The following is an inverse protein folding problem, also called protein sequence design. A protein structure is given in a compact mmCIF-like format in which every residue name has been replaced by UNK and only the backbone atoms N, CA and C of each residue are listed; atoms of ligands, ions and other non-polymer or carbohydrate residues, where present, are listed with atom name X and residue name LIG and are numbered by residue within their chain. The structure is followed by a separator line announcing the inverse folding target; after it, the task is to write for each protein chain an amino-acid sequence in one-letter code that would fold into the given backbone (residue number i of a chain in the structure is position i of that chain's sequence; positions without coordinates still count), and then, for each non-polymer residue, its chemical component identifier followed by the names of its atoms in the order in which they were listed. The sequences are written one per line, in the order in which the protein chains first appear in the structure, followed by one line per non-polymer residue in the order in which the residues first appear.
data_IF_615410573923
#
_entry.id   IF_615410573923
#
_cell.length_a   1.000
_cell.length_b   1.000
_cell.length_c   1.000
_cell.angle_alpha   90.00
_cell.angle_beta   90.00
_cell.angle_gamma   90.00
#
_symmetry.space_group_name_H-M   'P 1'
#
loop_
_entity.id
_entity.type
_entity.pdbx_description
1 polymer ?
#
# COMPACT_ATOMS: atom_id res chain seq x y z
N UNK A 1 31.71 31.20 -3.53
CA UNK A 1 31.73 30.16 -4.95
C UNK A 1 30.81 28.92 -4.64
N UNK A 2 29.36 28.70 -5.68
CA UNK A 2 28.93 27.55 -5.61
C UNK A 2 29.66 26.72 -6.06
N UNK A 3 30.06 25.56 -5.63
CA UNK A 3 30.60 23.95 -6.24
C UNK A 3 29.38 24.02 -7.31
N UNK A 4 29.15 23.87 -8.49
CA UNK A 4 28.59 23.28 -9.30
C UNK A 4 28.90 22.18 -9.51
N UNK A 5 27.84 21.29 -8.15
CA UNK A 5 27.56 19.42 -8.37
C UNK A 5 28.06 19.21 -9.38
N UNK A 6 28.59 18.25 -10.02
CA UNK A 6 28.66 17.81 -11.68
C UNK A 6 27.36 17.73 -11.77
N UNK A 7 26.70 17.58 -13.13
CA UNK A 7 25.17 17.01 -13.87
C UNK A 7 25.78 15.54 -13.31
N UNK A 8 24.67 15.20 -12.22
CA UNK A 8 24.73 13.38 -12.08
C UNK A 8 24.21 13.00 -13.60
N UNK A 9 24.78 12.24 -14.07
CA UNK A 9 24.32 12.04 -15.46
C UNK A 9 23.27 10.57 -15.12
N UNK A 10 21.78 11.00 -14.97
CA UNK A 10 19.95 9.89 -14.47
C UNK A 10 19.95 9.16 -15.75
N UNK A 11 20.70 7.98 -15.41
CA UNK A 11 19.83 6.82 -16.70
C UNK A 11 18.92 6.16 -16.01
N UNK A 12 17.45 6.35 -16.81
CA UNK A 12 16.56 5.43 -16.01
C UNK A 12 16.63 3.75 -16.15
N UNK A 13 17.66 3.40 -17.60
CA UNK A 13 17.53 1.97 -17.10
C UNK A 13 18.48 1.56 -16.58
N UNK A 14 18.83 1.77 -15.36
CA UNK A 14 19.53 1.01 -14.26
C UNK A 14 18.51 0.81 -13.27
N UNK A 15 18.87 -0.76 -12.53
CA UNK A 15 17.68 -1.05 -11.67
C UNK A 15 17.68 -0.28 -10.44
N UNK A 16 18.72 0.92 -9.93
CA UNK A 16 18.40 1.62 -9.19
C UNK A 16 18.84 3.42 -9.23
N UNK A 17 18.79 4.25 -9.09
CA UNK A 17 18.63 5.85 -9.33
C UNK A 17 18.81 6.22 -8.27
N UNK A 18 20.17 6.37 -7.87
CA UNK A 18 20.92 6.74 -6.68
C UNK A 18 20.37 8.66 -6.92
N UNK A 19 19.42 8.78 -5.11
CA UNK A 19 19.34 10.25 -5.42
C UNK A 19 20.10 10.93 -4.61
N UNK A 20 20.30 10.28 -3.56
CA UNK A 20 21.05 11.28 -2.20
C UNK A 20 21.90 9.59 -1.68
N UNK A 21 23.40 9.41 -1.45
CA UNK A 21 24.05 8.77 -0.85
C UNK A 21 23.34 7.05 -1.78
N UNK A 22 23.83 6.40 -0.48
CA UNK A 22 22.83 4.93 0.11
C UNK A 22 21.42 5.30 0.42
N UNK A 23 20.77 6.40 0.86
CA UNK A 23 19.70 6.54 1.71
C UNK A 23 18.29 7.40 0.83
N UNK A 24 18.61 7.63 -0.56
CA UNK A 24 17.57 8.02 -1.86
C UNK A 24 17.73 7.71 -2.52
N UNK A 25 17.06 6.91 -2.96
CA UNK A 25 17.02 5.94 -4.70
C UNK A 25 15.35 6.14 -5.11
N UNK A 26 15.55 5.90 -6.32
CA UNK A 26 14.23 5.19 -7.06
C UNK A 26 14.65 3.68 -7.73
N UNK A 27 13.83 3.08 -7.18
CA UNK A 27 14.05 1.82 -8.09
C UNK A 27 13.15 1.44 -9.62
N UNK A 28 12.03 2.60 -9.59
CA UNK A 28 10.62 2.28 -10.48
C UNK A 28 9.97 3.89 -10.58
N UNK A 29 9.56 4.13 -11.93
CA UNK A 29 8.12 4.88 -12.16
C UNK A 29 7.20 4.45 -13.34
N UNK A 30 6.04 4.09 -12.87
CA UNK A 30 4.95 3.72 -14.05
C UNK A 30 3.96 4.61 -14.08
N UNK A 31 4.16 4.35 -15.07
CA UNK A 31 2.10 4.56 -15.15
C UNK A 31 1.30 3.84 -15.68
N UNK A 32 0.05 3.46 -15.36
CA UNK A 32 -1.14 2.58 -15.68
C UNK A 32 -2.20 3.45 -15.90
N UNK A 33 -3.34 3.26 -16.72
CA UNK A 33 -4.64 3.19 -16.59
C UNK A 33 -5.32 2.02 -15.54
N UNK A 34 -6.19 2.86 -15.02
CA UNK A 34 -7.65 2.07 -13.82
C UNK A 34 -7.80 0.79 -14.80
N UNK A 35 -7.65 1.01 -16.27
CA UNK A 35 -8.19 -0.57 -17.08
C UNK A 35 -6.82 -1.09 -17.43
N UNK A 36 -6.16 -1.19 -16.72
CA UNK A 36 -4.52 -2.20 -16.87
C UNK A 36 -4.28 -2.11 -18.16
N UNK A 37 -4.50 -0.76 -18.82
CA UNK A 37 -3.58 -0.29 -19.75
C UNK A 37 -1.57 0.17 -19.27
N UNK A 38 -0.82 -0.25 -20.21
CA UNK A 38 0.49 0.21 -19.30
C UNK A 38 0.50 1.26 -20.38
N UNK A 39 1.56 1.83 -20.02
CA UNK A 39 1.51 3.73 -20.38
C UNK A 39 3.34 4.08 -20.71
N UNK A 40 3.53 3.74 -19.15
CA UNK A 40 5.46 4.41 -19.00
C UNK A 40 6.03 3.00 -18.00
N UNK A 41 6.98 2.36 -18.42
CA UNK A 41 7.67 1.88 -17.44
C UNK A 41 9.15 2.22 -17.64
N UNK A 42 9.48 2.76 -16.21
CA UNK A 42 11.31 3.26 -16.48
C UNK A 42 11.92 2.13 -16.62
N UNK A 43 11.76 0.99 -16.14
CA UNK A 43 12.80 0.38 -16.59
C UNK A 43 11.81 -1.62 -16.49
N UNK A 44 12.01 -2.44 -17.24
CA UNK A 44 11.53 -3.72 -17.61
C UNK A 44 11.42 -4.38 -16.22
N UNK A 45 12.42 -4.46 -15.19
CA UNK A 45 12.75 -5.43 -14.12
C UNK A 45 11.50 -5.38 -13.16
N UNK A 46 11.25 -3.99 -12.93
CA UNK A 46 9.41 -4.27 -11.98
C UNK A 46 8.89 -3.95 -13.39
N UNK A 47 8.28 -4.03 -13.94
CA UNK A 47 7.31 -3.84 -15.13
C UNK A 47 6.11 -4.21 -14.46
N UNK A 48 6.34 -5.66 -13.71
CA UNK A 48 5.07 -6.13 -12.90
C UNK A 48 4.38 -5.13 -11.86
N UNK A 49 5.11 -4.28 -10.86
CA UNK A 49 4.53 -3.45 -10.29
C UNK A 49 3.73 -2.43 -11.19
N UNK A 50 3.24 -2.60 -12.26
CA UNK A 50 2.21 -2.02 -12.81
C UNK A 50 0.91 -2.64 -12.32
N UNK A 51 0.97 -3.95 -12.91
CA UNK A 51 0.06 -4.87 -12.33
C UNK A 51 -0.38 -5.21 -11.39
N UNK A 52 0.53 -5.25 -10.12
CA UNK A 52 0.23 -4.89 -8.67
C UNK A 52 -0.15 -3.74 -8.66
N UNK A 53 0.10 -2.64 -8.89
CA UNK A 53 -0.83 -1.16 -8.53
C UNK A 53 -2.16 -0.93 -9.01
N UNK A 54 -2.58 -2.05 -10.13
CA UNK A 54 -4.19 -2.41 -10.63
C UNK A 54 -4.93 -3.21 -10.00
N UNK A 55 -4.29 -4.31 -9.34
CA UNK A 55 -4.38 -5.19 -8.07
C UNK A 55 -4.68 -4.52 -6.38
N UNK A 56 -3.87 -3.73 -6.50
CA UNK A 56 -3.81 -3.13 -4.71
C UNK A 56 -4.48 -1.86 -5.39
N UNK A 57 -4.75 -1.32 -6.25
CA UNK A 57 -5.88 -0.11 -6.07
C UNK A 57 -7.27 -0.74 -5.76
N UNK A 58 -7.72 -1.33 -7.43
CA UNK A 58 -9.16 -2.36 -7.21
C UNK A 58 -9.23 -2.91 -5.75
N UNK A 59 -8.41 -3.52 -5.13
CA UNK A 59 -8.52 -4.62 -4.16
C UNK A 59 -8.93 -3.54 -3.16
N UNK A 60 -7.70 -2.78 -2.70
CA UNK A 60 -8.07 -1.85 -1.25
C UNK A 60 -8.91 -0.48 -1.64
N UNK A 61 -8.97 0.19 -2.50
CA UNK A 61 -10.22 0.91 -3.19
C UNK A 61 -11.35 0.33 -2.14
N UNK A 62 -11.96 -1.01 -2.92
CA UNK A 62 -12.95 -1.50 -2.57
C UNK A 62 -13.22 -2.10 -1.25
N UNK A 63 -12.33 -1.92 -0.10
CA UNK A 63 -12.05 -2.86 0.77
C UNK A 63 -12.50 -1.30 1.96
N UNK A 64 -11.10 -0.41 1.63
CA UNK A 64 -11.40 0.59 2.80
C UNK A 64 -11.72 2.08 2.19
N UNK A 65 -12.25 2.08 1.00
CA UNK A 65 -12.55 3.04 0.37
C UNK A 65 -11.63 4.11 0.37
N UNK A 66 -11.87 4.85 -0.58
CA UNK A 66 -10.87 6.30 -0.65
C UNK A 66 -9.87 5.97 -2.21
N UNK A 67 -9.21 6.66 -2.08
CA UNK A 67 -7.96 6.60 -3.03
C UNK A 67 -6.34 5.70 -2.61
N UNK A 68 -6.19 5.41 -3.59
CA UNK A 68 -4.56 4.61 -3.23
C UNK A 68 -3.85 5.51 -2.98
N UNK A 69 -2.90 5.77 -1.93
CA UNK A 69 -1.96 6.91 -1.57
C UNK A 69 -0.60 6.05 -1.58
N UNK A 70 0.03 5.43 -0.63
CA UNK A 70 1.24 4.52 -0.37
C UNK A 70 0.98 3.39 0.52
N UNK A 71 1.94 2.82 0.29
CA UNK A 71 2.22 1.20 0.23
C UNK A 71 3.79 1.10 0.80
N UNK A 72 4.19 0.42 2.01
CA UNK A 72 5.55 0.13 2.62
C UNK A 72 5.47 -1.30 2.76
N UNK A 73 6.76 -1.41 1.87
CA UNK A 73 7.50 -2.56 1.91
C UNK A 73 8.68 -3.20 2.69
N UNK A 74 8.30 -4.16 3.17
CA UNK A 74 9.43 -4.50 4.38
C UNK A 74 10.33 -6.05 3.93
N UNK A 75 11.09 -6.15 3.77
CA UNK A 75 11.87 -7.41 3.00
C UNK A 75 12.66 -8.40 4.42
N UNK A 76 13.13 -9.33 4.00
CA UNK A 76 12.93 -10.51 5.47
C UNK A 76 14.26 -9.95 6.10
N UNK A 77 15.25 -8.77 5.96
CA UNK A 77 16.19 -8.69 6.06
C UNK A 77 15.72 -7.04 6.96
N UNK A 78 14.58 -6.78 7.11
CA UNK A 78 13.94 -5.70 7.72
C UNK A 78 14.07 -3.80 6.83
N UNK A 79 14.57 -4.09 5.22
CA UNK A 79 14.59 -3.46 4.62
C UNK A 79 13.74 -2.77 4.33
N UNK A 80 13.76 -1.85 4.60
CA UNK A 80 12.22 -0.63 4.35
C UNK A 80 12.29 0.21 3.17
N UNK A 81 11.20 -0.17 2.55
CA UNK A 81 10.93 0.30 0.93
C UNK A 81 9.80 0.90 0.51
N UNK A 82 9.18 1.86 -0.29
CA UNK A 82 7.50 2.31 -0.42
C UNK A 82 7.47 2.11 -1.58
N UNK A 83 6.33 2.26 -2.08
CA UNK A 83 5.23 2.81 -3.14
C UNK A 83 4.35 4.22 -2.89
N UNK A 84 4.82 4.93 -3.34
CA UNK A 84 3.43 5.60 -3.37
C UNK A 84 2.81 5.81 -4.66
N UNK A 85 1.73 6.11 -4.91
CA UNK A 85 0.21 6.58 -5.95
C UNK A 85 -0.33 8.06 -6.26
N UNK A 86 -0.44 7.72 -7.09
CA UNK A 86 -0.79 9.31 -7.38
C UNK A 86 -1.76 8.89 -8.71
N UNK A 87 -3.10 9.04 -8.27
CA UNK A 87 -4.39 8.96 -9.35
C UNK A 87 -4.88 10.54 -10.30
N UNK A 88 -5.15 10.18 -11.33
CA UNK A 88 -5.39 11.54 -12.21
C UNK A 88 -6.30 11.09 -13.11
N UNK A 89 -7.83 11.63 -13.58
CA UNK A 89 -8.18 11.20 -14.75
C UNK A 89 -8.34 9.15 -14.69
N UNK A 90 -8.64 8.57 -14.13
CA UNK A 90 -7.85 7.28 -14.64
C UNK A 90 -6.72 6.99 -15.10
N UNK A 91 -5.81 8.12 -14.51
CA UNK A 91 -4.27 7.08 -14.48
C UNK A 91 -3.76 7.00 -13.31
N UNK A 92 -3.46 5.96 -13.04
CA UNK A 92 -2.44 5.80 -11.66
C UNK A 92 -0.85 6.01 -12.05
N UNK A 93 -0.27 6.87 -11.35
CA UNK A 93 1.06 6.87 -11.37
C UNK A 93 2.03 6.77 -10.23
N UNK A 94 2.55 5.57 -10.27
CA UNK A 94 3.53 5.05 -9.24
C UNK A 94 5.20 5.10 -9.33
N UNK A 95 5.41 4.93 -8.04
CA UNK A 95 6.83 5.43 -7.56
C UNK A 95 7.13 4.50 -6.75
N UNK A 96 8.67 3.24 -6.40
CA UNK A 96 9.20 3.07 -6.03
C UNK A 96 10.43 2.77 -5.64
N UNK A 97 11.00 2.72 -4.13
CA UNK A 97 12.38 2.82 -4.30
C UNK A 97 12.06 3.85 -2.42
N UNK A 98 13.67 4.40 -1.68
CA UNK A 98 13.53 4.81 -0.61
C UNK A 98 13.98 6.41 -1.25
N UNK A 99 12.65 7.18 -0.37
CA UNK A 99 13.02 8.65 -0.42
C UNK A 99 11.62 9.32 0.57
N UNK A 100 12.06 10.77 0.86
CA UNK A 100 11.15 11.26 1.50
C UNK A 100 9.33 11.41 0.86
N UNK A 101 8.74 11.84 1.87
CA UNK A 101 7.06 11.53 1.64
C UNK A 101 7.06 12.48 0.52
N UNK A 102 7.07 13.91 1.01
CA UNK A 102 7.16 15.26 0.26
C UNK A 102 7.75 15.08 -1.43
N UNK A 103 8.50 14.72 -1.47
CA UNK A 103 9.53 14.67 -2.45
C UNK A 103 8.96 13.40 -3.55
N UNK A 104 8.76 12.25 -3.06
CA UNK A 104 7.65 11.69 -3.92
C UNK A 104 6.07 11.75 -4.52
N UNK A 105 5.48 12.46 -3.83
CA UNK A 105 4.71 13.48 -4.25
C UNK A 105 4.59 14.69 -5.36
N UNK A 106 5.79 15.60 -4.67
CA UNK A 106 5.93 15.79 -5.80
C UNK A 106 6.52 15.43 -7.17
N UNK A 107 7.42 14.44 -7.53
CA UNK A 107 7.56 13.50 -8.64
C UNK A 107 5.97 12.91 -8.96
N UNK A 108 5.52 12.36 -8.73
CA UNK A 108 4.04 11.89 -9.26
C UNK A 108 3.50 13.00 -9.72
N UNK A 109 3.34 14.15 -9.21
CA UNK A 109 2.79 15.55 -9.58
C UNK A 109 3.33 15.84 -10.76
N UNK A 110 4.65 16.11 -10.98
CA UNK A 110 5.34 16.43 -11.76
C UNK A 110 4.95 15.47 -13.43
N UNK A 111 5.22 13.83 -12.76
CA UNK A 111 4.92 12.88 -13.88
C UNK A 111 3.54 13.00 -14.05
N UNK A 112 2.44 13.56 -13.77
CA UNK A 112 0.62 13.45 -13.90
C UNK A 112 0.46 14.53 -14.78
N UNK A 113 1.42 15.89 -14.65
CA UNK A 113 1.74 16.96 -15.06
C UNK A 113 1.84 16.79 -16.65
N UNK A 114 2.77 16.51 -16.50
CA UNK A 114 3.81 16.06 -17.79
C UNK A 114 3.19 15.19 -18.94
N UNK A 115 2.78 14.21 -18.22
CA UNK A 115 2.04 13.09 -19.10
C UNK A 115 0.54 13.70 -19.55
N UNK A 116 0.12 14.39 -18.56
CA UNK A 116 -1.45 15.36 -19.03
C UNK A 116 -0.96 15.47 -20.08
N UNK A 117 -0.25 16.69 -20.64
CA UNK A 117 0.09 17.78 -21.73
C UNK A 117 0.66 16.77 -22.76
N UNK A 118 1.00 15.44 -22.56
CA UNK A 118 1.69 15.04 -24.20
C UNK A 118 0.42 14.00 -24.58
N UNK A 119 -0.28 13.29 -23.59
CA UNK A 119 -1.93 13.08 -24.14
C UNK A 119 -3.06 13.65 -24.54
N UNK A 120 -2.41 14.59 -24.36
CA UNK A 120 -4.15 16.07 -24.82
C UNK A 120 -4.81 15.73 -25.72
N UNK A 121 -6.34 15.35 -25.79
CA UNK A 121 -7.06 15.33 -26.88
C UNK A 121 -7.15 13.98 -26.92
N UNK A 122 -6.16 12.90 -26.75
CA UNK A 122 -5.66 11.34 -27.16
C UNK A 122 -7.17 10.47 -26.86
N UNK A 123 -7.10 9.63 -27.16
CA UNK A 123 -7.74 8.61 -26.36
C UNK A 123 -6.91 7.31 -26.15
N UNK A 124 -6.49 7.50 -24.61
CA UNK A 124 -5.36 6.72 -24.18
C UNK A 124 -5.72 5.23 -24.39
N UNK A 125 -6.56 4.74 -24.69
CA UNK A 125 -7.31 3.50 -24.39
C UNK A 125 -7.35 2.81 -25.98
N UNK A 126 -7.19 3.18 -27.02
CA UNK A 126 -6.98 3.29 -28.30
C UNK A 126 -5.76 4.15 -28.76
N UNK A 127 -5.01 4.08 -28.48
CA UNK A 127 -3.44 4.37 -29.16
C UNK A 127 -2.98 3.11 -29.72
N UNK A 128 -2.45 3.75 -30.91
CA UNK A 128 -1.74 2.82 -31.49
C UNK A 128 -0.06 2.42 -30.99
N UNK A 129 0.25 1.10 -31.38
CA UNK A 129 1.79 0.64 -30.72
C UNK A 129 2.48 1.70 -31.05
N UNK A 130 2.53 2.64 -32.20
CA UNK A 130 3.50 3.99 -32.84
C UNK A 130 3.38 5.31 -31.93
N UNK A 131 2.08 5.33 -31.61
CA UNK A 131 2.02 6.50 -30.89
C UNK A 131 2.60 6.70 -29.49
N UNK A 132 2.04 5.06 -28.60
CA UNK A 132 2.43 4.99 -27.60
C UNK A 132 3.88 4.75 -27.29
N UNK A 133 4.64 4.27 -28.05
CA UNK A 133 6.10 4.29 -28.38
C UNK A 133 6.65 5.72 -28.34
N UNK A 134 6.01 6.62 -28.96
CA UNK A 134 6.42 8.15 -28.95
C UNK A 134 5.90 9.14 -27.91
N UNK A 135 4.69 8.58 -27.40
CA UNK A 135 4.74 8.91 -25.85
C UNK A 135 5.28 8.62 -24.59
N UNK A 136 5.81 7.15 -24.95
CA UNK A 136 6.41 6.38 -23.72
C UNK A 136 8.10 7.51 -24.15
N UNK A 137 8.77 7.45 -25.35
CA UNK A 137 10.40 8.06 -25.44
C UNK A 137 10.08 9.65 -25.08
N UNK A 138 9.15 10.47 -25.73
CA UNK A 138 8.60 11.51 -25.08
C UNK A 138 8.92 11.97 -23.50
N UNK A 139 7.96 11.20 -22.89
CA UNK A 139 8.47 11.01 -21.27
C UNK A 139 9.53 10.86 -20.45
N UNK A 140 10.29 9.97 -21.61
CA UNK A 140 11.26 9.09 -20.87
C UNK A 140 12.19 10.62 -20.64
N UNK A 141 12.21 11.85 -21.59
CA UNK A 141 13.15 12.94 -21.27
C UNK A 141 12.84 13.76 -20.72
N UNK A 142 11.03 13.86 -20.03
CA UNK A 142 10.61 14.37 -19.08
C UNK A 142 11.01 14.09 -17.77
N UNK A 143 10.89 12.96 -17.57
CA UNK A 143 11.10 12.19 -16.37
C UNK A 143 13.01 12.34 -15.81
N UNK A 144 13.43 12.39 -16.86
CA UNK A 144 14.96 12.86 -16.65
C UNK A 144 14.59 14.38 -16.04
N UNK A 145 14.51 14.83 -16.77
CA UNK A 145 14.16 16.24 -16.11
C UNK A 145 13.27 16.65 -15.07
N UNK A 146 12.62 15.51 -14.49
CA UNK A 146 12.21 15.56 -13.15
C UNK A 146 12.94 15.64 -11.84
N UNK A 147 13.78 14.43 -12.53
CA UNK A 147 14.60 13.83 -11.54
C UNK A 147 15.50 14.66 -11.13
N UNK A 148 16.04 15.20 -12.58
CA UNK A 148 17.36 16.33 -12.26
C UNK A 148 16.54 17.28 -11.31
N UNK A 149 15.58 18.26 -11.37
CA UNK A 149 14.74 18.61 -10.46
C UNK A 149 15.22 18.49 -9.06
N UNK A 150 14.86 17.11 -9.00
CA UNK A 150 14.40 16.45 -7.57
C UNK A 150 15.85 16.74 -7.12
N UNK A 151 16.86 16.72 -7.28
CA UNK A 151 18.41 16.83 -6.46
C UNK A 151 18.11 18.21 -6.37
N UNK A 152 17.83 19.26 -6.91
CA UNK A 152 18.11 20.43 -6.56
C UNK A 152 17.23 20.69 -5.42
N UNK A 153 15.98 19.79 -5.53
CA UNK A 153 15.31 20.24 -4.17
C UNK A 153 15.61 19.37 -3.05
N UNK A 154 17.32 18.79 -2.55
CA UNK A 154 17.56 18.38 -1.76
C UNK A 154 17.55 19.46 -0.32
N UNK A 155 17.42 21.06 -0.54
CA UNK A 155 17.60 21.78 0.74
C UNK A 155 16.25 22.36 0.83
N UNK A 156 14.98 21.97 0.47
CA UNK A 156 13.93 22.54 0.68
C UNK A 156 12.94 21.63 1.41
N UNK A 157 12.78 20.44 1.53
CA UNK A 157 12.06 19.71 1.97
C UNK A 157 12.89 19.12 3.40
N UNK A 158 12.43 19.14 4.38
CA UNK A 158 12.52 18.20 5.39
C UNK A 158 11.92 16.46 5.10
N UNK A 159 12.83 15.85 5.92
CA UNK A 159 12.19 14.49 5.87
C UNK A 159 11.09 14.38 6.95
N UNK A 160 10.41 15.42 7.52
CA UNK A 160 8.71 15.56 8.45
C UNK A 160 7.76 14.73 7.78
N UNK A 161 7.57 13.81 8.52
CA UNK A 161 6.43 12.66 7.99
C UNK A 161 5.07 13.78 7.66
N UNK A 162 4.03 13.64 6.83
CA UNK A 162 2.91 13.98 6.93
C UNK A 162 2.23 14.13 8.55
N UNK A 163 2.05 15.10 9.35
CA UNK A 163 1.10 14.71 10.16
C UNK A 163 -0.27 14.21 10.19
N UNK A 164 -0.46 13.84 11.12
CA UNK A 164 -1.75 12.93 11.34
C UNK A 164 -2.45 14.04 11.59
N UNK A 165 -3.91 13.93 11.97
CA UNK A 165 -4.95 15.00 12.46
C UNK A 165 -4.76 14.55 13.99
N UNK A 166 -5.59 13.19 13.66
CA UNK A 166 -5.84 11.98 15.01
C UNK A 166 -4.73 11.69 15.63
N UNK A 167 -5.07 11.43 16.99
CA UNK A 167 -4.02 10.68 17.97
C UNK A 167 -4.78 9.64 18.00
N UNK A 168 -5.24 9.15 17.43
CA UNK A 168 -6.24 7.71 17.40
C UNK A 168 -5.62 6.58 16.26
N UNK A 169 -5.83 5.36 16.45
CA UNK A 169 -5.85 4.71 15.51
C UNK A 169 -6.93 3.55 15.92
N UNK A 170 -8.19 3.07 15.31
CA UNK A 170 -9.55 2.84 15.56
C UNK A 170 -9.58 1.25 14.33
N UNK A 171 -9.76 0.17 15.18
CA UNK A 171 -9.13 -1.33 14.52
C UNK A 171 -10.88 -1.77 14.12
N UNK A 172 -10.86 -1.53 12.60
CA UNK A 172 -12.24 -2.07 12.12
C UNK A 172 -12.42 -3.82 11.42
N UNK A 173 -11.28 -4.65 11.52
CA UNK A 173 -11.17 -5.26 11.11
C UNK A 173 -9.95 -6.10 11.97
N UNK A 174 -9.86 -8.07 12.43
CA UNK A 174 -8.67 -8.71 12.49
C UNK A 174 -8.71 -9.64 12.09
N UNK A 175 -7.46 -10.46 11.06
CA UNK A 175 -7.08 -11.84 10.62
C UNK A 175 -6.31 -11.66 10.74
N UNK A 176 -5.99 -13.04 11.36
CA UNK A 176 -4.58 -13.81 11.59
C UNK A 176 -4.93 -15.31 10.31
N UNK A 177 -3.38 -15.29 9.70
CA UNK A 177 -3.34 -16.61 9.00
C UNK A 177 -1.94 -16.91 9.37
N UNK A 178 -2.35 -18.66 9.33
CA UNK A 178 -0.89 -19.53 8.82
C UNK A 178 -0.67 -20.30 7.72
N UNK A 179 0.58 -20.23 7.04
CA UNK A 179 0.61 -20.46 5.76
C UNK A 179 -0.66 -20.35 4.81
N UNK A 180 -0.99 -19.54 4.53
CA UNK A 180 -2.65 -18.78 3.95
C UNK A 180 -3.73 -19.67 4.08
N UNK A 181 -3.60 -20.00 5.43
CA UNK A 181 -5.25 -20.54 6.49
C UNK A 181 -5.31 -19.38 6.90
N UNK A 182 -6.66 -19.02 6.85
CA UNK A 182 -7.23 -18.14 7.77
C UNK A 182 -7.46 -18.58 8.84
N UNK A 183 -7.11 -18.44 10.08
CA UNK A 183 -7.45 -19.06 11.53
C UNK A 183 -8.20 -18.06 12.24
N UNK A 184 -7.87 -16.79 12.38
CA UNK A 184 -8.98 -15.96 12.92
C UNK A 184 -9.73 -15.20 11.92
N UNK A 185 -10.93 -14.74 11.38
CA UNK A 185 -11.37 -13.47 10.78
C UNK A 185 -12.49 -12.82 11.67
N UNK A 186 -12.13 -11.61 11.83
CA UNK A 186 -12.90 -10.92 13.21
C UNK A 186 -13.24 -9.44 12.50
N UNK A 187 -14.52 -9.42 11.88
CA UNK A 187 -15.25 -8.21 11.60
C UNK A 187 -15.41 -7.20 12.79
N UNK A 188 -15.17 -5.90 13.11
CA UNK A 188 -15.75 -5.46 14.18
C UNK A 188 -16.13 -4.07 13.52
N UNK A 189 -16.23 -3.69 12.55
CA UNK A 189 -16.91 -2.82 11.84
C UNK A 189 -18.66 -2.76 12.11
N UNK A 190 -18.91 -2.30 13.11
CA UNK A 190 -20.52 -2.09 13.89
C UNK A 190 -21.50 -0.97 12.57
N UNK A 191 -20.50 0.24 12.17
CA UNK A 191 -20.87 1.34 11.94
C UNK A 191 -21.33 1.11 10.16
N UNK A 192 -20.88 0.14 9.48
CA UNK A 192 -20.69 -0.28 8.11
C UNK A 192 -19.50 0.88 7.09
N UNK A 193 -18.68 1.24 8.12
CA UNK A 193 -17.51 2.48 7.48
C UNK A 193 -16.90 1.59 5.97
N UNK A 194 -16.42 0.25 6.59
CA UNK A 194 -15.40 -0.44 5.44
C UNK A 194 -16.77 -0.75 4.02
N UNK A 195 -16.35 -0.67 3.23
CA UNK A 195 -17.11 -0.61 1.71
C UNK A 195 -17.50 -2.23 1.38
N UNK A 196 -17.42 -3.14 2.25
CA UNK A 196 -17.15 -4.91 1.76
C UNK A 196 -18.77 -4.99 1.20
N UNK A 197 -19.18 -5.56 0.14
CA UNK A 197 -20.17 -5.83 -0.34
C UNK A 197 -19.88 -7.40 -0.51
N UNK A 198 -20.87 -8.10 -0.74
CA UNK A 198 -20.93 -9.62 -0.64
C UNK A 198 -22.17 -9.78 -1.69
N UNK A 199 -21.69 -10.91 -2.21
CA UNK A 199 -22.77 -11.44 -3.27
C UNK A 199 -23.75 -12.19 -2.63
N UNK A 200 -25.27 -12.47 -3.09
CA UNK A 200 -26.55 -12.91 -2.48
C UNK A 200 -27.33 -11.88 -1.85
N UNK A 201 -28.51 -12.37 -1.04
CA UNK A 201 -29.27 -12.24 -0.27
C UNK A 201 -28.99 -13.08 1.26
N UNK A 202 -29.12 -12.56 2.42
CA UNK A 202 -28.80 -13.49 3.36
C UNK A 202 -30.13 -13.78 4.18
N UNK A 203 -30.69 -14.26 4.46
CA UNK A 203 -31.77 -14.33 5.87
C UNK A 203 -31.22 -13.99 7.38
N UNK A 204 -30.16 -14.49 7.76
CA UNK A 204 -28.91 -13.99 8.66
C UNK A 204 -28.13 -13.22 8.69
N UNK A 205 -28.44 -12.29 9.67
CA UNK A 205 -26.94 -11.45 9.59
C UNK A 205 -26.03 -12.20 9.90
N UNK A 206 -25.97 -13.10 10.74
CA UNK A 206 -24.36 -13.22 10.86
C UNK A 206 -24.28 -14.39 9.89
N UNK A 207 -24.79 -14.84 8.97
CA UNK A 207 -24.32 -15.47 7.87
C UNK A 207 -23.34 -14.32 6.73
N UNK A 208 -23.69 -13.32 6.81
CA UNK A 208 -23.68 -12.27 6.07
C UNK A 208 -22.12 -11.50 6.28
N UNK A 209 -21.67 -11.58 7.56
CA UNK A 209 -20.88 -11.12 8.67
C UNK A 209 -19.30 -12.02 8.68
N UNK A 210 -20.22 -13.27 8.46
CA UNK A 210 -19.20 -14.80 8.41
C UNK A 210 -18.62 -14.42 6.70
N UNK A 211 -19.23 -14.11 5.85
CA UNK A 211 -19.45 -14.14 4.38
C UNK A 211 -18.41 -12.63 4.22
N UNK A 212 -18.51 -11.28 5.08
CA UNK A 212 -18.03 -10.32 5.05
C UNK A 212 -16.61 -10.67 5.64
N UNK A 213 -16.22 -11.52 6.59
CA UNK A 213 -15.51 -11.58 7.07
C UNK A 213 -14.60 -12.90 6.09
N UNK A 214 -14.78 -13.83 5.44
CA UNK A 214 -14.10 -14.43 4.32
C UNK A 214 -14.03 -13.59 3.11
N UNK A 215 -14.61 -12.75 2.58
CA UNK A 215 -14.31 -11.73 1.25
C UNK A 215 -12.77 -11.01 1.69
N UNK A 216 -13.14 -10.36 3.56
CA UNK A 216 -11.96 -9.89 3.43
C UNK A 216 -10.91 -10.49 3.44
N UNK A 217 -10.39 -11.46 4.23
CA UNK A 217 -9.22 -12.90 4.17
C UNK A 217 -8.70 -12.91 3.08
N UNK A 218 -9.52 -13.32 2.02
CA UNK A 218 -8.79 -13.44 0.80
C UNK A 218 -8.80 -12.78 -0.23
N UNK A 219 -9.22 -11.52 -0.14
CA UNK A 219 -8.70 -9.99 -0.34
C UNK A 219 -7.44 -9.78 0.19
N UNK A 220 -7.31 -9.51 1.25
CA UNK A 220 -6.10 -9.06 2.10
C UNK A 220 -4.99 -10.34 1.62
N UNK A 221 -5.48 -11.67 1.73
CA UNK A 221 -4.15 -12.59 1.42
C UNK A 221 -3.87 -12.28 -0.01
N UNK A 222 -4.86 -12.38 -1.15
CA UNK A 222 -4.64 -12.19 -2.03
C UNK A 222 -3.49 -10.68 -2.35
N UNK A 223 -3.73 -9.69 -1.87
CA UNK A 223 -2.91 -8.31 -2.04
C UNK A 223 -1.16 -9.12 -1.39
N UNK A 224 -1.34 -9.71 -0.33
CA UNK A 224 -0.20 -10.14 0.33
C UNK A 224 0.45 -10.99 -0.51
N UNK A 225 0.27 -11.92 -1.05
CA UNK A 225 0.46 -12.80 -2.22
C UNK A 225 1.44 -12.23 -3.28
N UNK A 226 0.56 -11.66 -3.68
CA UNK A 226 0.99 -10.62 -4.73
C UNK A 226 1.93 -9.99 -4.75
N UNK A 227 1.85 -9.47 -3.79
CA UNK A 227 3.12 -8.04 -3.40
C UNK A 227 4.86 -9.55 -2.82
N UNK A 228 4.22 -9.93 -2.48
CA UNK A 228 5.05 -11.15 -2.35
C UNK A 228 5.81 -11.72 -3.63
N UNK A 229 5.06 -12.52 -4.38
CA UNK A 229 5.77 -12.38 -5.11
C UNK A 229 6.09 -11.99 -6.59
N UNK A 230 5.70 -10.47 -6.53
CA UNK A 230 6.22 -9.39 -7.36
C UNK A 230 7.28 -8.79 -6.79
N UNK A 231 7.78 -8.55 -5.51
CA UNK A 231 8.73 -7.68 -4.81
C UNK A 231 9.89 -8.45 -4.00
N UNK A 232 9.85 -9.50 -3.90
CA UNK A 232 10.06 -10.36 -2.86
C UNK A 232 10.32 -9.93 -1.14
N UNK A 233 9.55 -9.28 -0.86
CA UNK A 233 8.94 -8.04 0.42
C UNK A 233 7.23 -8.38 0.48
N UNK A 234 7.29 -8.16 2.01
CA UNK A 234 6.31 -8.28 2.28
C UNK A 234 5.61 -6.98 2.46
N UNK A 235 3.99 -6.87 2.54
CA UNK A 235 3.47 -5.54 3.04
C UNK A 235 2.86 -4.96 4.16
N UNK A 236 3.99 -4.32 4.65
CA UNK A 236 3.82 -3.70 6.12
C UNK A 236 2.76 -2.80 6.37
N UNK A 237 2.36 -2.11 5.71
CA UNK A 237 1.02 -1.83 5.14
C UNK A 237 0.94 -0.85 4.17
N UNK A 238 -0.64 -0.77 3.98
CA UNK A 238 -0.86 0.02 2.91
C UNK A 238 -2.18 1.16 3.01
N UNK A 239 -2.12 2.37 2.40
CA UNK A 239 -3.05 3.42 2.89
C UNK A 239 -3.60 3.86 2.09
N UNK A 240 -4.83 4.29 2.29
CA UNK A 240 -5.93 4.77 1.08
C UNK A 240 -6.29 6.13 2.09
N UNK A 241 -6.26 6.84 0.63
CA UNK A 241 -6.59 8.17 1.27
C UNK A 241 -8.19 8.65 0.82
N UNK A 242 -8.30 9.09 2.55
CA UNK A 242 -10.32 9.63 2.55
C UNK A 242 -10.16 10.82 2.19
N UNK A 243 -9.73 11.75 2.75
CA UNK A 243 -9.87 13.17 2.84
C UNK A 243 -8.57 14.05 2.61
N UNK A 244 -8.30 15.04 3.08
CA UNK A 244 -7.19 16.01 3.22
C UNK A 244 -6.31 15.21 3.62
N UNK A 245 -6.78 14.31 5.08
CA UNK A 245 -5.35 14.04 6.20
C UNK A 245 -5.95 12.92 6.78
N UNK A 246 -7.47 12.33 6.40
CA UNK A 246 -7.96 11.37 7.05
C UNK A 246 -7.69 9.60 5.97
N UNK A 247 -7.12 8.65 6.87
CA UNK A 247 -6.74 7.42 6.32
C UNK A 247 -7.00 6.52 6.48
N UNK A 248 -6.86 5.31 6.10
CA UNK A 248 -7.38 3.85 6.33
C UNK A 248 -6.48 3.01 5.75
N UNK A 249 -5.79 2.14 6.74
CA UNK A 249 -4.95 1.26 6.81
C UNK A 249 -5.07 -0.33 6.68
N UNK A 250 -4.56 -1.38 5.58
CA UNK A 250 -4.04 -2.56 5.42
C UNK A 250 -3.07 -2.49 6.30
N UNK A 251 -2.88 -3.20 7.05
CA UNK A 251 -1.46 -3.41 8.29
C UNK A 251 -1.24 -5.13 8.03
N UNK A 252 -0.01 -5.15 7.81
CA UNK A 252 0.54 -6.95 8.57
C UNK A 252 2.07 -7.23 9.20
N UNK A 253 1.44 -7.86 9.98
CA UNK A 253 2.61 -8.10 10.94
C UNK A 253 2.78 -10.07 10.88
N UNK A 254 4.54 -10.00 10.23
CA UNK A 254 4.79 -11.61 10.26
C UNK A 254 5.16 -11.80 11.93
N UNK A 255 4.81 -13.13 12.43
CA UNK A 255 4.99 -14.08 13.32
C UNK A 255 6.15 -15.00 13.19
N UNK A 256 6.76 -15.55 14.39
CA UNK A 256 7.15 -16.93 14.58
C UNK A 256 6.12 -18.13 13.44
N UNK A 257 6.65 -19.16 13.25
CA UNK A 257 5.43 -20.42 12.99
C UNK A 257 5.15 -20.02 12.12
N UNK A 258 5.35 -19.18 10.82
CA UNK A 258 4.43 -18.50 9.39
C UNK A 258 3.16 -18.15 9.87
N UNK A 259 2.61 -17.54 11.09
CA UNK A 259 1.76 -16.74 11.41
C UNK A 259 1.69 -15.34 10.92
N UNK A 260 0.61 -14.68 10.86
CA UNK A 260 0.61 -12.92 9.98
C UNK A 260 -0.71 -12.37 10.30
N UNK A 261 -0.49 -11.74 11.04
CA UNK A 261 -1.62 -10.91 11.51
C UNK A 261 -2.08 -9.55 10.44
N UNK A 262 -3.02 -9.36 9.72
CA UNK A 262 -3.62 -8.51 9.13
C UNK A 262 -4.91 -7.36 9.97
N UNK A 263 -4.60 -6.08 9.67
CA UNK A 263 -5.72 -5.35 10.31
C UNK A 263 -5.88 -3.88 9.53
N UNK A 264 -7.47 -4.36 9.51
CA UNK A 264 -8.11 -2.77 8.60
C UNK A 264 -8.19 -2.00 9.98
N UNK A 265 -7.28 -0.41 9.67
CA UNK A 265 -7.86 0.30 10.53
C UNK A 265 -8.34 1.51 10.01
N UNK A 266 -8.20 2.58 10.84
CA UNK A 266 -8.47 4.09 10.58
C UNK A 266 -8.05 5.28 11.32
N UNK A 267 -7.43 6.26 11.43
CA UNK A 267 -6.58 7.28 11.89
C UNK A 267 -5.03 7.44 11.68
N UNK A 268 -4.10 7.19 12.63
CA UNK A 268 -3.18 7.57 12.83
C UNK A 268 -2.13 6.19 12.79
N UNK A 269 -1.38 6.08 11.87
CA UNK A 269 -0.65 4.88 11.34
C UNK A 269 0.57 4.88 12.37
N UNK A 270 1.28 5.92 12.93
CA UNK A 270 2.29 5.39 14.33
C UNK A 270 1.39 5.25 15.18
N UNK A 271 0.42 4.87 15.37
CA UNK A 271 0.10 4.00 16.92
C UNK A 271 -0.11 2.56 16.46
N UNK A 272 0.53 2.33 15.23
CA UNK A 272 0.23 0.56 14.90
C UNK A 272 0.86 -0.01 15.91
N UNK A 273 2.33 0.67 16.19
CA UNK A 273 2.61 -0.34 17.72
C UNK A 273 1.95 -0.38 18.84
N UNK A 274 1.24 0.28 18.92
CA UNK A 274 0.67 0.55 20.12
C UNK A 274 -0.74 -0.23 20.32
N UNK A 275 -1.57 -0.49 19.07
CA UNK A 275 -2.71 -1.64 18.63
C UNK A 275 -2.16 -2.98 19.27
N UNK A 276 -0.79 -3.22 18.64
CA UNK A 276 -0.17 -4.60 18.53
C UNK A 276 0.50 -4.99 19.55
N UNK A 277 1.22 -3.89 20.82
CA UNK A 277 1.39 -4.31 22.23
C UNK A 277 -0.04 -4.85 22.90
N UNK A 278 -1.20 -4.16 22.41
CA UNK A 278 -2.56 -4.60 23.27
C UNK A 278 -2.62 -6.35 22.65
N UNK A 279 -2.37 -6.56 21.30
CA UNK A 279 -2.80 -7.57 20.50
C UNK A 279 -1.79 -8.96 21.35
N UNK A 280 -0.63 -8.61 20.97
CA UNK A 280 0.28 -9.46 20.83
C UNK A 280 0.68 -10.22 22.62
N UNK A 281 0.42 -10.07 23.51
CA UNK A 281 0.26 -10.93 24.44
C UNK A 281 -1.26 -11.99 24.48
N UNK A 282 -2.00 -11.52 23.46
CA UNK A 282 -3.01 -12.38 23.64
C UNK A 282 -3.04 -13.39 22.38
N UNK A 283 -2.70 -13.06 21.86
CA UNK A 283 -2.23 -13.46 20.28
C UNK A 283 -1.13 -14.75 20.30
N UNK A 284 0.12 -14.22 21.05
CA UNK A 284 1.48 -15.52 21.84
C UNK A 284 0.56 -16.27 21.90
N UNK A 285 -0.08 -16.24 22.71
CA UNK A 285 -0.55 -18.01 23.81
C UNK A 285 -0.78 -18.89 22.45
N UNK A 286 -1.21 -18.30 21.28
CA UNK A 286 -1.64 -19.35 20.20
C UNK A 286 -0.92 -19.54 19.00
N UNK A 287 0.33 -18.86 18.59
CA UNK A 287 0.82 -18.46 17.79
C UNK A 287 2.96 -19.53 18.34
N UNK A 288 2.48 -19.56 19.38
CA UNK A 288 3.82 -20.26 19.58
C UNK A 288 4.25 -21.29 18.59
N UNK A 289 3.58 -22.20 18.54
CA UNK A 289 3.47 -23.16 17.89
C UNK A 289 2.99 -23.37 16.37
N UNK A 290 3.44 -24.46 15.78
CA UNK A 290 3.20 -24.36 13.88
C UNK A 290 1.23 -24.50 14.13
N UNK A 291 0.64 -24.20 13.00
CA UNK A 291 -0.56 -24.41 13.04
C UNK A 291 -0.83 -26.07 12.47
N UNK A 292 -1.65 -26.96 13.32
CA UNK A 292 -1.94 -28.22 13.04
C UNK A 292 -2.63 -28.84 12.66
N UNK A 293 -3.94 -27.36 12.10
CA UNK A 293 -5.22 -27.92 11.26
C UNK A 293 -6.28 -27.71 12.40
N UNK A 294 -6.05 -27.42 13.72
CA UNK A 294 -7.24 -27.85 14.74
C UNK A 294 -7.43 -26.15 15.43
N UNK A 295 -8.72 -25.85 14.65
CA UNK A 295 -9.22 -24.47 15.07
C UNK A 295 -9.98 -24.08 16.68
N UNK A 296 -9.74 -25.36 17.35
CA UNK A 296 -10.09 -24.70 18.44
C UNK A 296 -9.42 -23.83 19.66
N UNK A 297 -8.28 -24.03 19.76
CA UNK A 297 -7.83 -22.84 20.12
C UNK A 297 -8.14 -21.68 19.49
N UNK A 298 -8.59 -21.48 18.19
CA UNK A 298 -8.87 -19.96 17.49
C UNK A 298 -9.90 -19.25 18.08
N UNK A 299 -10.86 -20.17 18.44
CA UNK A 299 -11.93 -20.02 18.69
C UNK A 299 -12.46 -19.25 19.47
N UNK A 300 -10.92 -19.89 21.09
CA UNK A 300 -10.49 -19.33 22.09
C UNK A 300 -10.67 -18.14 21.91
N UNK A 301 -9.30 -17.86 21.32
CA UNK A 301 -8.88 -16.37 20.70
C UNK A 301 -9.92 -15.29 20.12
N UNK A 302 -10.37 -16.11 19.36
CA UNK A 302 -11.52 -14.85 18.96
C UNK A 302 -12.10 -14.21 19.55
N UNK A 303 -12.48 -14.81 21.00
CA UNK A 303 -13.65 -15.12 22.04
C UNK A 303 -12.76 -13.20 22.82
N UNK A 304 -11.35 -13.56 23.44
CA UNK A 304 -10.25 -13.14 23.85
C UNK A 304 -10.00 -11.62 23.45
N UNK A 305 -10.16 -12.02 22.04
CA UNK A 305 -9.57 -10.75 21.20
C UNK A 305 -11.38 -9.80 21.23
N UNK A 306 -12.07 -10.35 21.37
CA UNK A 306 -13.48 -9.56 21.07
C UNK A 306 -13.85 -8.83 22.63
N UNK A 307 -13.52 -9.73 23.52
CA UNK A 307 -13.39 -9.33 25.00
C UNK A 307 -12.07 -7.84 25.28
N UNK A 308 -11.12 -8.06 24.31
CA UNK A 308 -10.18 -7.15 24.43
C UNK A 308 -10.70 -5.42 24.27
N UNK A 309 -11.06 -5.63 22.99
CA UNK A 309 -11.25 -4.53 21.77
C UNK A 309 -12.59 -3.98 22.62
N UNK A 310 -13.23 -4.74 23.20
CA UNK A 310 -14.80 -4.18 23.90
C UNK A 310 -14.57 -3.54 25.22
N UNK A 311 -13.30 -3.04 25.73
CA UNK A 311 -12.32 -2.80 26.97
C UNK A 311 -11.81 -1.68 26.42
N UNK A 312 -11.94 -1.10 25.41
CA UNK A 312 -11.08 -0.49 24.25
C UNK A 312 -12.60 0.60 24.11
N UNK A 313 -12.12 2.36 24.41
CA UNK A 313 -12.88 3.19 24.21
C UNK A 313 -12.81 3.49 23.08
N UNK A 314 -14.46 3.28 22.40
CA UNK A 314 -14.57 3.30 20.57
C UNK A 314 -13.64 2.28 19.55
N UNK A 315 -12.88 1.32 20.56
CA UNK A 315 -12.20 0.79 19.55
C UNK A 315 -10.75 1.56 18.99
N UNK A 316 -10.41 2.84 19.47
CA UNK A 316 -9.39 3.27 19.58
C UNK A 316 -8.62 3.64 20.18
N UNK A 317 -7.21 3.35 19.89
CA UNK A 317 -6.01 3.26 20.41
C UNK A 317 -5.17 4.52 20.57
N UNK A 318 -4.47 5.17 21.43
CA UNK A 318 -4.10 6.30 21.72
C UNK A 318 -2.45 6.20 21.89
#
# INVERSE_FOLDING_TARGET
MRKKEKDKNISLDQDIINLKGDNEYLKFCGITTTDRTQLFASNKKWLYLLELTNNLDFIATSILGGDLDKMLLKSDNDEEEKCQFFEKKKIIYVIYGKFPDKKGKWVLEQMAQNFSDLIRHKDINSLSKFEKYEIENKFKGKLILILKEYLELQEVFSDQDLLYVEDWLRLDYIGLSSMSIGVISLLLDDEDRLKVKVPGEFEDPAEEIEMKESLLTAKIEAIAANTLGNTGAYPRWIAVKLGRLNYRFLTFKKYGNDYFLSCLSEGNLQKIETLEAHLDPVLNNSIDKPFSGNLRPFNILKSQIKELIRNVTERKFM
#
